data_IF_679735205871
#
_entry.id   IF_679735205871
#
_cell.length_a   1.000
_cell.length_b   1.000
_cell.length_c   1.000
_cell.angle_alpha   90.00
_cell.angle_beta   90.00
_cell.angle_gamma   90.00
#
_symmetry.space_group_name_H-M   'P 1'
#
loop_
_entity.id
_entity.type
_entity.pdbx_description
1 polymer ?
#
# COMPACT_ATOMS: atom_id res chain seq x y z
N UNK A 1 -54.64 -6.03 -34.34
CA UNK A 1 -54.13 -5.35 -32.73
C UNK A 1 -53.07 -6.79 -32.35
N UNK A 2 -53.25 -8.22 -32.80
CA UNK A 2 -51.99 -8.67 -32.15
C UNK A 2 -50.43 -8.96 -32.27
N UNK A 3 -50.32 -8.16 -33.63
CA UNK A 3 -48.77 -7.99 -34.07
C UNK A 3 -48.37 -6.90 -33.80
N UNK A 4 -49.23 -6.09 -33.18
CA UNK A 4 -48.97 -4.74 -32.34
C UNK A 4 -48.44 -5.13 -31.20
N UNK A 5 -49.12 -5.92 -30.27
CA UNK A 5 -49.37 -6.52 -28.55
C UNK A 5 -48.00 -7.36 -28.53
N UNK A 6 -47.39 -8.33 -29.64
CA UNK A 6 -46.39 -8.87 -29.99
C UNK A 6 -45.04 -7.87 -30.35
N UNK A 7 -44.96 -6.85 -30.86
CA UNK A 7 -43.95 -5.93 -31.07
C UNK A 7 -43.84 -5.30 -29.71
N UNK A 8 -44.97 -4.75 -28.80
CA UNK A 8 -44.91 -4.15 -27.51
C UNK A 8 -43.88 -5.04 -26.21
N UNK A 9 -44.79 -6.34 -26.60
CA UNK A 9 -43.74 -7.23 -25.39
C UNK A 9 -42.32 -7.43 -25.82
N UNK A 10 -42.11 -7.77 -27.27
CA UNK A 10 -40.39 -7.88 -27.58
C UNK A 10 -39.71 -6.62 -27.33
N UNK A 11 -40.15 -5.26 -27.41
CA UNK A 11 -40.09 -4.46 -27.05
C UNK A 11 -39.80 -4.16 -25.37
N UNK A 12 -40.31 -4.55 -24.84
CA UNK A 12 -39.94 -4.34 -23.36
C UNK A 12 -39.37 -5.63 -22.67
N UNK A 13 -39.47 -6.86 -23.60
CA UNK A 13 -38.03 -8.00 -23.23
C UNK A 13 -36.48 -7.39 -23.69
N UNK A 14 -36.52 -6.44 -24.33
CA UNK A 14 -35.32 -5.96 -25.22
C UNK A 14 -34.78 -5.05 -24.13
N UNK A 15 -35.62 -4.14 -23.78
CA UNK A 15 -35.57 -3.11 -22.51
C UNK A 15 -34.70 -3.80 -21.11
N UNK A 16 -35.57 -4.94 -20.49
CA UNK A 16 -35.09 -5.32 -20.18
C UNK A 16 -33.69 -5.78 -19.62
N UNK A 17 -33.10 -6.67 -21.08
CA UNK A 17 -31.89 -7.18 -21.35
C UNK A 17 -31.12 -5.98 -21.25
N UNK A 18 -31.09 -5.12 -21.55
CA UNK A 18 -30.28 -4.01 -21.57
C UNK A 18 -30.40 -3.41 -19.98
N UNK A 19 -30.95 -3.78 -19.41
CA UNK A 19 -30.58 -2.86 -17.90
C UNK A 19 -29.75 -3.40 -16.98
N UNK A 20 -29.26 -4.34 -17.13
CA UNK A 20 -28.07 -5.05 -16.38
C UNK A 20 -27.18 -4.00 -16.10
N UNK A 21 -26.70 -2.59 -17.37
CA UNK A 21 -25.45 -2.22 -17.45
C UNK A 21 -25.94 -0.93 -16.12
N UNK A 22 -27.02 -0.69 -15.72
CA UNK A 22 -27.04 0.44 -15.16
C UNK A 22 -26.86 -0.30 -13.53
N UNK A 23 -27.18 -1.22 -13.27
CA UNK A 23 -26.84 -1.76 -11.90
C UNK A 23 -25.74 -1.47 -11.29
N UNK A 24 -24.44 -1.22 -12.44
CA UNK A 24 -22.62 -1.16 -11.99
C UNK A 24 -22.38 0.76 -12.17
N UNK A 25 -23.30 1.23 -11.93
CA UNK A 25 -23.80 3.03 -11.81
C UNK A 25 -22.94 2.84 -10.44
N UNK A 26 -21.63 3.15 -9.89
CA UNK A 26 -20.93 3.89 -8.74
C UNK A 26 -21.30 4.28 -7.88
N UNK A 27 -21.64 3.05 -6.84
CA UNK A 27 -20.89 3.25 -5.38
C UNK A 27 -19.73 3.79 -5.52
N UNK A 28 -19.34 5.36 -5.31
CA UNK A 28 -18.21 5.58 -5.09
C UNK A 28 -17.52 4.69 -3.89
N UNK A 29 -18.29 4.28 -2.73
CA UNK A 29 -18.46 3.27 -1.62
C UNK A 29 -17.38 2.16 -2.03
N UNK A 30 -18.13 1.46 -3.07
CA UNK A 30 -17.45 0.58 -4.19
C UNK A 30 -16.29 0.35 -4.94
N UNK A 31 -15.91 1.40 -5.24
CA UNK A 31 -13.99 2.13 -6.29
C UNK A 31 -13.35 2.76 -4.75
N UNK A 32 -13.54 2.81 -3.88
CA UNK A 32 -13.14 2.96 -2.80
C UNK A 32 -12.62 2.14 -2.08
N UNK A 33 -13.81 1.16 -1.61
CA UNK A 33 -13.17 0.22 -1.34
C UNK A 33 -12.16 -1.31 -2.00
N UNK A 34 -12.33 -1.07 -3.69
CA UNK A 34 -11.67 -1.96 -4.59
C UNK A 34 -9.95 -0.98 -4.68
N UNK A 35 -9.75 0.15 -4.47
CA UNK A 35 -8.73 1.02 -4.71
C UNK A 35 -7.97 0.37 -3.39
N UNK A 36 -8.98 0.88 -1.78
CA UNK A 36 -8.38 0.22 -0.61
C UNK A 36 -7.53 -1.18 -0.33
N UNK A 37 -8.46 -2.30 -1.07
CA UNK A 37 -7.71 -3.67 -1.45
C UNK A 37 -6.45 -3.52 -1.97
N UNK A 38 -6.69 -2.62 -3.35
CA UNK A 38 -5.31 -2.66 -4.59
C UNK A 38 -4.26 -2.35 -3.57
N UNK A 39 -4.42 -0.96 -2.63
CA UNK A 39 -3.48 -0.46 -1.74
C UNK A 39 -2.96 -1.23 -0.22
N UNK A 40 -3.64 -2.30 0.13
CA UNK A 40 -3.37 -2.76 1.19
C UNK A 40 -2.87 -4.11 0.45
N UNK A 41 -3.05 -4.73 -0.60
CA UNK A 41 -2.06 -5.61 -1.13
C UNK A 41 -0.44 -5.18 -1.27
N UNK A 42 -0.29 -3.76 -1.53
CA UNK A 42 1.21 -3.74 -1.52
C UNK A 42 1.87 -3.64 -0.43
N UNK A 43 1.12 -3.46 0.40
CA UNK A 43 1.86 -3.11 2.20
C UNK A 43 2.81 -4.24 2.20
N UNK A 44 2.28 -5.43 2.40
CA UNK A 44 3.07 -6.48 2.60
C UNK A 44 4.42 -6.74 2.19
N UNK A 45 4.55 -6.75 1.13
CA UNK A 45 5.73 -6.62 -0.18
C UNK A 45 6.38 -5.22 0.30
N UNK A 46 6.28 -4.09 0.34
CA UNK A 46 6.51 -2.96 0.62
C UNK A 46 7.18 -2.89 2.05
N UNK A 47 6.35 -3.34 3.24
CA UNK A 47 7.10 -3.91 4.03
C UNK A 47 8.56 -4.83 4.36
N UNK A 48 8.35 -5.58 3.47
CA UNK A 48 9.44 -6.72 3.64
C UNK A 48 10.92 -5.74 2.36
N UNK A 49 10.71 -4.95 1.79
CA UNK A 49 11.53 -4.55 1.41
C UNK A 49 12.42 -3.08 2.25
N UNK A 50 11.05 -2.96 3.02
CA UNK A 50 11.91 -1.36 3.75
C UNK A 50 12.61 -1.83 4.64
N UNK A 51 12.53 -3.39 5.38
CA UNK A 51 13.60 -4.31 6.31
C UNK A 51 14.50 -5.07 5.65
N UNK A 52 14.61 -5.21 4.53
CA UNK A 52 15.34 -5.36 3.63
C UNK A 52 16.54 -4.09 3.32
N UNK A 53 16.13 -3.26 2.93
CA UNK A 53 16.61 -1.59 3.15
C UNK A 53 17.62 -1.47 4.26
N UNK A 54 16.49 -1.34 5.68
CA UNK A 54 16.59 -1.36 7.21
C UNK A 54 17.87 -2.11 7.10
N UNK A 55 18.21 -3.44 7.13
CA UNK A 55 19.26 -4.57 7.21
C UNK A 55 20.89 -3.62 6.66
N UNK A 56 20.61 -3.30 5.40
CA UNK A 56 21.92 -2.72 4.23
C UNK A 56 22.12 -1.40 4.83
N UNK A 57 20.93 -0.60 5.09
CA UNK A 57 21.49 0.78 5.33
C UNK A 57 22.19 0.84 6.90
N UNK A 58 21.49 -0.34 7.65
CA UNK A 58 22.06 -0.63 9.02
C UNK A 58 23.46 -1.45 8.80
N UNK A 59 23.31 -2.26 8.22
CA UNK A 59 24.85 -2.43 7.96
C UNK A 59 25.97 -1.39 7.83
N UNK A 60 26.00 -0.49 7.08
CA UNK A 60 26.83 0.30 5.81
C UNK A 60 26.95 1.07 7.16
N UNK A 61 25.92 2.19 7.86
CA UNK A 61 25.91 2.77 9.45
C UNK A 61 26.95 2.16 10.10
N UNK A 62 26.65 0.82 10.23
CA UNK A 62 27.41 0.35 11.79
C UNK A 62 28.72 0.34 11.22
N UNK A 63 29.33 -0.07 10.14
CA UNK A 63 30.89 -0.22 9.16
C UNK A 63 31.61 1.48 9.54
N UNK A 64 30.80 2.23 9.54
CA UNK A 64 30.98 3.75 9.43
C UNK A 64 31.27 4.08 11.01
N UNK A 65 30.43 3.57 12.27
CA UNK A 65 30.58 3.76 13.47
C UNK A 65 31.71 3.14 14.01
N UNK A 66 31.97 1.86 13.47
CA UNK A 66 33.44 1.19 13.64
C UNK A 66 34.46 1.89 13.32
N UNK A 67 34.72 2.23 11.65
CA UNK A 67 35.57 3.10 11.29
C UNK A 67 36.11 4.30 12.01
N UNK A 68 35.06 5.19 12.55
CA UNK A 68 35.13 6.05 13.71
C UNK A 68 35.83 5.91 14.89
N UNK A 69 35.00 4.51 16.18
CA UNK A 69 35.50 3.93 17.08
C UNK A 69 37.08 3.34 17.26
N UNK A 70 37.67 2.69 15.67
CA UNK A 70 38.97 2.03 15.94
C UNK A 70 39.94 3.10 15.23
N UNK A 71 39.63 4.59 14.71
CA UNK A 71 40.30 5.99 14.63
C UNK A 71 40.42 6.82 16.48
N UNK A 72 39.62 6.37 16.88
CA UNK A 72 39.87 6.94 18.29
C UNK A 72 38.85 8.14 18.24
N UNK A 73 38.11 8.76 17.09
CA UNK A 73 37.21 9.84 16.74
C UNK A 73 36.38 10.40 18.21
N UNK A 74 36.50 10.87 18.58
CA UNK A 74 35.84 11.84 19.64
C UNK A 74 34.32 11.75 19.67
N UNK A 75 34.00 12.13 18.02
CA UNK A 75 32.36 12.26 17.75
C UNK A 75 31.54 10.47 17.24
N UNK A 76 32.72 9.48 17.44
CA UNK A 76 32.05 7.96 17.62
C UNK A 76 30.48 7.91 18.48
N UNK A 77 30.74 8.39 19.89
CA UNK A 77 29.20 8.21 20.96
C UNK A 77 28.15 8.76 19.83
N UNK A 78 28.64 10.14 18.94
CA UNK A 78 27.56 10.42 18.71
C UNK A 78 27.00 10.35 16.89
N UNK A 79 28.08 9.14 16.56
CA UNK A 79 27.70 8.99 15.32
C UNK A 79 27.00 7.47 15.40
N UNK A 80 27.63 6.98 16.46
CA UNK A 80 27.15 5.59 17.10
C UNK A 80 25.10 5.76 16.94
N UNK A 81 24.98 7.22 18.55
CA UNK A 81 24.07 7.34 18.83
C UNK A 81 22.69 7.35 17.40
N UNK A 82 22.98 8.35 16.91
CA UNK A 82 22.19 8.93 14.94
C UNK A 82 22.10 7.40 14.77
N UNK A 83 22.91 6.64 14.43
CA UNK A 83 22.66 5.76 13.56
C UNK A 83 21.95 4.70 13.94
N UNK A 84 22.15 4.24 15.50
CA UNK A 84 21.15 3.31 16.28
C UNK A 84 19.60 3.82 16.29
N UNK A 85 19.73 5.09 16.60
CA UNK A 85 18.52 5.85 16.25
C UNK A 85 17.64 5.90 15.09
N UNK A 86 18.53 5.91 13.98
CA UNK A 86 17.91 5.76 13.05
C UNK A 86 17.00 4.30 12.31
N UNK A 87 18.34 3.70 12.32
CA UNK A 87 17.53 2.09 12.05
C UNK A 87 16.54 1.90 12.51
N UNK A 88 16.30 2.36 14.27
CA UNK A 88 15.07 1.86 15.21
C UNK A 88 14.16 3.18 13.80
N UNK A 89 13.76 3.74 14.07
CA UNK A 89 13.13 4.85 13.08
C UNK A 89 12.68 4.34 12.22
N UNK A 90 13.22 3.49 11.14
CA UNK A 90 13.00 2.62 10.11
C UNK A 90 12.42 1.49 10.34
N UNK A 91 12.39 1.13 11.26
CA UNK A 91 11.56 -0.29 11.66
C UNK A 91 10.10 0.05 12.44
N UNK A 92 10.73 1.00 13.04
CA UNK A 92 8.64 1.53 13.77
C UNK A 92 7.97 2.24 13.16
N UNK A 93 8.77 2.87 11.45
CA UNK A 93 8.03 3.66 11.16
C UNK A 93 7.07 2.60 9.77
N UNK A 94 7.96 1.51 9.84
CA UNK A 94 7.33 0.61 9.09
C UNK A 94 5.98 -0.11 9.66
N UNK A 95 6.10 -0.46 10.66
CA UNK A 95 4.90 -1.24 11.37
C UNK A 95 3.91 -0.13 11.61
N UNK A 96 4.27 1.37 11.78
CA UNK A 96 3.34 2.36 12.34
C UNK A 96 2.60 2.38 10.52
N UNK A 97 3.33 2.67 9.48
CA UNK A 97 2.55 2.70 8.02
C UNK A 97 1.66 1.76 7.92
N UNK A 98 1.35 0.54 8.19
CA UNK A 98 0.93 -0.33 8.46
C UNK A 98 0.02 -0.78 8.92
N UNK A 99 -0.10 -0.08 10.30
CA UNK A 99 -0.92 0.12 11.30
C UNK A 99 -2.21 1.40 10.86
N UNK A 100 -1.97 2.08 10.14
CA UNK A 100 -2.78 3.18 10.32
C UNK A 100 -3.97 3.06 9.00
N UNK A 101 -3.62 1.75 7.62
CA UNK A 101 -4.14 1.17 6.93
C UNK A 101 -4.51 -0.10 7.01
N UNK A 102 -4.26 -0.54 7.82
CA UNK A 102 -5.47 -1.98 8.46
C UNK A 102 -6.39 -1.46 9.69
#
# INVERSE_FOLDING_TARGET
MKNQRLKILVGLVLSCMLSNDLLAQGNGTAGILEATQMVTSYFDPATKLIYAIGAVVGLIGGVKVYNKFSSGDPDTSKTAASWFGACIFLIVAATILRSFFL
#
